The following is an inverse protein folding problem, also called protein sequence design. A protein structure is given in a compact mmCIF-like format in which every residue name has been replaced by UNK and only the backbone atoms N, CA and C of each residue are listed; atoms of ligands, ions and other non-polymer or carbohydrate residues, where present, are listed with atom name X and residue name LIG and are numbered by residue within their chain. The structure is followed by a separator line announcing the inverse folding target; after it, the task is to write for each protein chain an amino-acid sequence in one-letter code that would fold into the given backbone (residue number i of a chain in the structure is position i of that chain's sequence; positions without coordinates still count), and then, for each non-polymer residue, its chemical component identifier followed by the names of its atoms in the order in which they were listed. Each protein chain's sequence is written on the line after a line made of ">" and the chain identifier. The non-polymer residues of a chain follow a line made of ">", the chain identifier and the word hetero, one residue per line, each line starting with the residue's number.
data_IF_729458858998
#
_entry.id   IF_729458858998
#
_cell.length_a   1.000
_cell.length_b   1.000
_cell.length_c   1.000
_cell.angle_alpha   90.00
_cell.angle_beta   90.00
_cell.angle_gamma   90.00
#
_symmetry.space_group_name_H-M   'P 1'
#
loop_
_entity.id
_entity.type
_entity.pdbx_description
1 polymer ?
#
# COMPACT_ATOMS: atom_id res chain seq x y z
N UNK A 1 -13.23 -18.99 5.20
CA UNK A 1 -12.32 -18.88 6.19
C UNK A 1 -11.58 -17.46 6.15
N UNK A 2 -11.84 -16.86 6.30
CA UNK A 2 -11.64 -15.27 6.05
C UNK A 2 -9.91 -15.26 6.35
N UNK A 3 -9.19 -14.81 5.25
CA UNK A 3 -7.79 -14.86 5.14
C UNK A 3 -7.17 -13.91 6.45
N UNK A 4 -6.00 -13.76 7.24
CA UNK A 4 -6.07 -13.39 8.35
C UNK A 4 -4.36 -13.96 8.46
N UNK A 5 -3.90 -13.56 7.46
CA UNK A 5 -2.38 -13.88 7.36
C UNK A 5 -1.24 -12.79 8.36
N UNK A 6 -2.04 -11.57 8.24
CA UNK A 6 -1.18 -10.18 8.93
C UNK A 6 -1.43 -10.68 10.61
N UNK A 7 -2.75 -10.75 10.92
CA UNK A 7 -2.51 -10.87 12.24
C UNK A 7 -2.11 -12.79 12.92
N UNK A 8 -1.47 -13.37 11.61
CA UNK A 8 -0.75 -14.28 12.39
C UNK A 8 0.79 -13.90 12.55
N UNK A 9 1.02 -13.17 11.59
CA UNK A 9 2.29 -12.68 11.16
C UNK A 9 2.46 -11.42 12.41
N UNK A 10 1.47 -10.99 12.94
CA UNK A 10 1.94 -9.94 13.68
C UNK A 10 2.49 -10.46 15.11
N UNK A 11 1.06 -11.97 15.54
CA UNK A 11 1.75 -12.50 16.34
C UNK A 11 2.85 -12.89 16.43
N UNK A 12 3.19 -13.79 16.18
CA UNK A 12 4.70 -13.99 15.56
C UNK A 12 5.65 -13.76 16.12
N UNK A 13 5.84 -12.11 15.17
CA UNK A 13 6.66 -11.19 15.28
C UNK A 13 6.25 -10.69 16.76
N UNK A 14 5.74 -10.57 17.50
CA UNK A 14 5.19 -10.26 18.84
C UNK A 14 5.96 -11.50 19.93
N UNK A 15 5.50 -12.33 19.55
CA UNK A 15 6.23 -13.89 20.13
C UNK A 15 7.77 -13.79 20.18
N UNK A 16 7.93 -13.61 19.12
CA UNK A 16 9.46 -13.80 18.75
C UNK A 16 10.70 -12.42 19.26
N UNK A 17 9.95 -11.57 19.72
CA UNK A 17 10.38 -10.42 19.86
C UNK A 17 10.03 -10.10 22.02
N UNK A 18 9.40 -10.70 22.10
CA UNK A 18 9.25 -11.44 23.61
C UNK A 18 7.51 -9.91 24.08
N UNK A 19 7.50 -9.84 22.85
CA UNK A 19 6.14 -8.72 23.69
C UNK A 19 5.04 -9.37 23.94
N UNK A 20 4.33 -8.06 24.77
CA UNK A 20 3.11 -8.82 24.98
C UNK A 20 2.39 -7.53 24.55
N UNK A 21 0.99 -8.20 24.16
CA UNK A 21 -0.14 -7.78 23.46
C UNK A 21 -0.20 -5.89 24.00
N UNK A 22 -0.60 -5.53 25.05
CA UNK A 22 -0.77 -4.68 25.76
C UNK A 22 0.82 -3.30 25.83
N UNK A 23 2.12 -3.92 25.80
CA UNK A 23 3.31 -3.51 25.84
C UNK A 23 3.55 -3.21 24.12
N UNK A 24 3.18 -3.75 23.35
CA UNK A 24 3.45 -3.47 21.99
C UNK A 24 2.21 -2.48 21.05
N UNK A 25 0.66 -2.57 21.73
CA UNK A 25 -0.05 -1.39 21.65
C UNK A 25 0.45 -0.38 22.09
N UNK A 26 1.07 -0.14 23.47
CA UNK A 26 1.29 1.08 23.80
C UNK A 26 2.34 1.68 23.27
N UNK A 27 3.66 0.65 22.61
CA UNK A 27 4.80 0.80 21.74
C UNK A 27 4.29 1.92 20.47
N UNK A 28 3.26 1.21 19.94
CA UNK A 28 3.00 1.41 18.39
C UNK A 28 1.77 2.88 18.39
N UNK A 29 1.39 2.90 19.67
CA UNK A 29 0.07 3.96 20.25
C UNK A 29 -0.91 3.75 19.50
N UNK A 30 -1.39 2.64 19.77
CA UNK A 30 -3.14 2.36 19.56
C UNK A 30 -3.38 1.25 20.48
N UNK A 31 -4.57 1.27 20.29
CA UNK A 31 -5.59 0.48 21.72
C UNK A 31 -5.18 -0.68 21.55
N UNK A 32 -5.35 -1.55 22.97
CA UNK A 32 -5.32 -2.62 22.94
C UNK A 32 -6.36 -3.46 22.07
N UNK A 33 -7.66 -3.12 21.97
CA UNK A 33 -8.68 -3.57 21.36
C UNK A 33 -8.41 -3.61 19.77
N UNK A 34 -7.78 -2.32 19.61
CA UNK A 34 -8.19 -2.38 17.82
C UNK A 34 -6.32 -3.53 17.34
N UNK A 35 -5.47 -3.50 18.17
CA UNK A 35 -4.52 -4.14 17.58
C UNK A 35 -5.16 -6.08 17.68
N UNK A 36 -5.44 -6.08 19.28
CA UNK A 36 -6.53 -7.58 19.22
C UNK A 36 -7.65 -7.66 17.98
N UNK A 37 -8.27 -6.73 17.84
CA UNK A 37 -9.04 -7.03 16.01
C UNK A 37 -7.68 -7.38 15.04
N UNK A 38 -6.55 -6.71 14.95
CA UNK A 38 -5.80 -7.33 13.96
C UNK A 38 -5.58 -8.88 13.92
N UNK A 39 -4.78 -9.30 15.33
CA UNK A 39 -4.60 -10.11 15.64
C UNK A 39 -5.58 -11.45 14.93
N UNK A 40 -7.05 -11.40 15.51
CA UNK A 40 -7.91 -11.86 15.33
C UNK A 40 -8.69 -11.91 14.20
N UNK A 41 -7.95 -11.30 13.35
CA UNK A 41 -8.85 -10.55 11.65
C UNK A 41 -9.93 -9.89 11.70
N UNK A 42 -10.60 -9.58 13.00
CA UNK A 42 -11.61 -8.58 12.80
C UNK A 42 -11.61 -7.67 11.93
N UNK A 43 -10.53 -6.91 11.83
CA UNK A 43 -10.33 -5.61 11.10
C UNK A 43 -8.54 -6.01 10.38
N UNK A 44 -8.93 -5.34 8.89
CA UNK A 44 -7.29 -5.54 8.88
C UNK A 44 -6.92 -4.08 9.16
N UNK A 45 -5.46 -3.95 9.43
CA UNK A 45 -4.94 -3.08 9.61
C UNK A 45 -4.35 -1.70 8.83
N UNK A 46 -4.77 -0.57 9.42
CA UNK A 46 -4.66 0.66 8.55
C UNK A 46 -3.15 0.98 8.27
N UNK A 47 -3.10 1.32 7.07
CA UNK A 47 -1.87 2.16 6.34
C UNK A 47 -1.10 2.80 7.76
N UNK A 48 -1.55 4.12 8.55
CA UNK A 48 -1.26 4.46 9.73
C UNK A 48 -0.23 3.61 10.31
N UNK A 49 -1.35 2.45 10.66
CA UNK A 49 -0.35 1.65 11.86
C UNK A 49 0.94 0.87 11.40
N UNK A 50 0.48 -0.01 9.65
CA UNK A 50 1.45 -0.40 9.34
C UNK A 50 2.90 0.45 8.87
N UNK A 51 2.72 1.75 8.54
CA UNK A 51 3.72 2.64 8.97
C UNK A 51 4.52 2.93 10.20
N UNK A 52 3.99 2.91 11.48
CA UNK A 52 4.09 3.29 12.38
C UNK A 52 4.93 1.79 13.13
N UNK A 53 4.67 0.93 12.71
CA UNK A 53 5.14 -0.66 12.86
C UNK A 53 6.24 -0.69 12.13
N UNK A 54 6.45 -0.07 10.94
CA UNK A 54 7.55 0.00 10.28
C UNK A 54 8.93 0.99 10.94
N UNK A 55 8.63 2.08 11.42
CA UNK A 55 9.05 2.66 11.77
C UNK A 55 9.70 2.67 13.38
N UNK A 56 8.88 2.00 14.24
CA UNK A 56 8.72 1.70 15.70
C UNK A 56 9.48 0.31 15.61
N UNK A 57 9.86 -0.30 15.28
CA UNK A 57 9.99 -1.47 14.87
C UNK A 57 11.92 -1.76 13.95
N UNK A 58 12.12 -0.87 13.41
CA UNK A 58 12.89 -0.63 12.43
C UNK A 58 13.22 -1.71 11.23
N UNK A 59 11.70 -2.20 10.90
CA UNK A 59 12.02 -3.51 10.22
C UNK A 59 12.75 -3.32 8.75
N UNK A 60 13.56 -4.33 8.53
CA UNK A 60 14.30 -4.32 6.96
C UNK A 60 13.69 -4.18 5.82
N UNK A 61 14.04 -3.69 4.82
CA UNK A 61 13.15 -3.94 3.76
C UNK A 61 12.51 -5.33 3.42
N UNK A 62 13.28 -6.30 3.01
CA UNK A 62 12.99 -7.60 3.28
C UNK A 62 11.64 -8.00 3.97
N UNK A 63 11.69 -7.50 5.11
CA UNK A 63 10.52 -8.00 6.11
C UNK A 63 9.48 -6.96 5.78
N UNK A 64 9.27 -5.37 5.38
CA UNK A 64 8.49 -4.77 4.65
C UNK A 64 8.00 -5.06 3.74
N UNK A 65 8.27 -5.51 2.47
CA UNK A 65 7.62 -6.44 1.32
C UNK A 65 7.05 -7.88 1.74
N UNK A 66 7.78 -8.50 2.95
CA UNK A 66 7.03 -9.55 3.13
C UNK A 66 5.62 -9.76 4.02
N UNK A 67 5.54 -8.81 4.41
CA UNK A 67 4.24 -7.90 5.46
C UNK A 67 3.40 -7.46 4.09
N UNK A 68 3.83 -6.72 3.75
CA UNK A 68 3.02 -5.97 2.04
C UNK A 68 2.07 -7.04 1.14
N UNK A 69 3.18 -7.92 0.96
CA UNK A 69 2.86 -9.59 0.48
C UNK A 69 1.68 -9.86 0.71
N UNK A 70 1.80 -9.94 2.28
CA UNK A 70 1.08 -10.54 3.22
C UNK A 70 -0.63 -10.09 3.28
N UNK A 71 -0.29 -8.35 3.42
CA UNK A 71 -1.94 -7.46 2.86
C UNK A 71 -1.77 -7.53 1.94
N UNK A 72 -1.49 -7.79 0.64
CA UNK A 72 -2.00 -8.14 -0.61
C UNK A 72 -2.74 -9.47 -0.99
N UNK A 73 -2.74 -10.42 0.09
CA UNK A 73 -3.44 -11.67 0.28
C UNK A 73 -4.54 -11.60 1.07
N UNK A 74 -4.99 -10.86 1.94
CA UNK A 74 -5.82 -10.93 3.20
C UNK A 74 -6.75 -9.84 2.66
N UNK A 75 -6.62 -9.30 1.71
CA UNK A 75 -7.27 -7.70 1.01
C UNK A 75 -7.08 -6.82 1.55
N UNK A 76 -6.33 -5.64 0.84
CA UNK A 76 -5.90 -5.10 1.15
C UNK A 76 -7.20 -3.47 1.95
N UNK A 77 -6.29 -2.67 2.88
CA UNK A 77 -7.27 -1.73 3.92
C UNK A 77 -8.46 -1.44 3.00
N UNK A 78 -9.71 -1.21 3.46
CA UNK A 78 -10.70 -0.75 3.06
C UNK A 78 -10.22 0.97 2.64
N UNK A 79 -9.61 1.78 2.83
CA UNK A 79 -8.98 2.87 2.55
C UNK A 79 -8.21 2.92 1.05
N UNK A 80 -7.28 1.66 0.86
CA UNK A 80 -6.88 1.65 -0.41
C UNK A 80 -7.56 1.07 -1.25
N UNK A 81 -9.11 -0.20 -0.69
CA UNK A 81 -9.90 -0.05 -1.62
C UNK A 81 -10.36 0.49 -2.49
N UNK A 82 -10.72 2.00 -1.30
CA UNK A 82 -11.54 2.84 -2.21
C UNK A 82 -10.96 4.04 -2.55
N UNK A 83 -9.56 4.22 -2.66
CA UNK A 83 -8.60 4.73 -3.56
C UNK A 83 -8.57 3.97 -4.97
N UNK A 84 -8.24 2.46 -5.03
CA UNK A 84 -8.54 1.73 -6.15
C UNK A 84 -9.79 1.70 -6.85
N UNK A 85 -10.75 2.22 -6.28
CA UNK A 85 -12.56 2.61 -6.85
C UNK A 85 -11.96 3.83 -7.72
N UNK A 86 -11.28 4.79 -7.13
CA UNK A 86 -11.14 6.06 -7.42
C UNK A 86 -10.57 6.07 -8.78
N UNK A 87 -9.63 5.46 -8.55
CA UNK A 87 -8.56 5.17 -9.60
C UNK A 87 -8.82 4.34 -10.99
N UNK A 88 -10.34 3.38 -11.04
CA UNK A 88 -11.08 3.00 -11.89
C UNK A 88 -11.94 3.84 -12.26
N UNK A 89 -12.07 5.07 -11.76
CA UNK A 89 -12.94 6.00 -12.13
C UNK A 89 -12.18 7.36 -12.40
N UNK A 90 -10.88 7.16 -12.97
CA UNK A 90 -10.06 7.90 -13.41
C UNK A 90 -10.01 7.67 -15.54
N UNK A 91 -10.32 6.63 -15.97
CA UNK A 91 -11.07 6.22 -17.04
C UNK A 91 -11.47 7.00 -18.11
N UNK A 92 -11.22 8.58 -17.93
CA UNK A 92 -11.84 9.45 -19.23
C UNK A 92 -10.39 9.93 -19.92
N UNK A 93 -8.83 9.34 -19.16
CA UNK A 93 -7.38 9.79 -20.42
C UNK A 93 -7.96 8.88 -21.69
N UNK A 94 -8.23 9.28 -23.15
CA UNK A 94 -8.15 8.64 -24.04
C UNK A 94 -6.85 8.16 -24.28
N UNK A 95 -5.51 8.23 -23.87
CA UNK A 95 -4.35 8.02 -23.89
C UNK A 95 -4.35 6.23 -23.32
N UNK A 96 -4.93 6.43 -21.83
CA UNK A 96 -5.06 5.32 -20.91
C UNK A 96 -6.19 4.00 -21.75
N UNK A 97 -7.42 4.71 -22.11
CA UNK A 97 -7.99 3.82 -22.67
C UNK A 97 -7.50 3.20 -23.89
N UNK A 98 -6.84 3.57 -25.10
CA UNK A 98 -6.15 3.56 -26.40
C UNK A 98 -4.58 2.44 -25.94
N UNK A 99 -4.26 2.35 -24.51
CA UNK A 99 -3.12 1.12 -23.99
C UNK A 99 -3.91 -0.21 -24.57
N UNK A 100 -2.69 -0.74 -25.32
CA UNK A 100 -2.77 -2.65 -25.32
C UNK A 100 -2.68 -2.95 -23.87
N UNK A 101 -2.93 -4.21 -23.54
CA UNK A 101 -3.67 -5.06 -21.99
C UNK A 101 -1.96 -5.11 -21.67
N UNK A 102 -1.25 -5.48 -21.97
CA UNK A 102 0.49 -5.42 -21.91
C UNK A 102 1.05 -4.25 -21.31
N UNK A 103 0.69 -2.80 -22.30
CA UNK A 103 1.48 -1.68 -21.81
C UNK A 103 0.47 -0.86 -20.47
N UNK A 104 -0.85 -1.12 -20.33
CA UNK A 104 -2.08 -1.01 -19.26
C UNK A 104 -1.21 -1.59 -18.04
N UNK A 105 -1.04 -3.00 -17.84
CA UNK A 105 -0.57 -3.86 -16.84
C UNK A 105 0.46 -2.82 -16.12
N UNK A 106 1.56 -2.69 -17.67
CA UNK A 106 3.24 -2.35 -16.89
C UNK A 106 2.79 -0.65 -16.23
N UNK A 107 1.52 0.21 -17.11
CA UNK A 107 1.08 1.78 -16.16
C UNK A 107 0.50 1.46 -15.00
N UNK A 108 -0.66 0.07 -14.94
CA UNK A 108 -0.94 -0.06 -13.35
C UNK A 108 0.18 -0.63 -12.38
N UNK A 109 1.01 -0.91 -13.14
CA UNK A 109 2.48 -1.69 -12.24
C UNK A 109 3.00 -0.71 -11.81
N UNK A 110 3.68 0.56 -12.67
CA UNK A 110 3.97 1.54 -12.69
C UNK A 110 3.30 2.84 -11.26
N UNK A 111 2.33 2.16 -11.88
CA UNK A 111 1.02 4.12 -10.62
C UNK A 111 1.48 2.98 -9.27
N UNK A 112 0.86 1.60 -8.84
CA UNK A 112 1.01 1.07 -7.71
C UNK A 112 2.32 1.71 -7.19
N UNK A 113 3.46 0.82 -7.54
CA UNK A 113 5.02 1.33 -7.17
C UNK A 113 5.02 3.03 -7.43
N UNK A 114 4.56 4.10 -7.78
CA UNK A 114 4.60 5.39 -7.61
C UNK A 114 3.26 5.41 -6.38
N UNK A 115 2.20 5.22 -6.16
CA UNK A 115 1.20 4.82 -4.67
C UNK A 115 2.12 5.02 -3.59
N UNK A 116 2.40 3.73 -3.88
CA UNK A 116 3.23 3.08 -2.29
C UNK A 116 4.43 4.23 -2.15
N UNK A 117 4.78 4.87 -3.16
CA UNK A 117 5.75 6.44 -2.32
C UNK A 117 5.32 7.61 -2.21
N UNK A 118 4.07 7.55 -2.42
CA UNK A 118 3.68 9.13 -1.96
C UNK A 118 2.35 9.02 -0.83
N UNK A 119 2.51 7.94 0.20
CA UNK A 119 1.97 7.84 1.63
C UNK A 119 2.42 8.83 2.31
N UNK A 120 2.95 9.86 2.18
CA UNK A 120 3.28 11.18 3.34
C UNK A 120 1.83 11.65 3.37
N UNK A 121 1.61 11.67 4.67
CA UNK A 121 0.37 12.82 4.97
C UNK A 121 0.34 14.10 4.79
N UNK A 122 1.80 14.68 4.94
CA UNK A 122 2.06 16.02 4.49
C UNK A 122 2.15 16.08 2.88
N UNK A 123 1.66 15.69 2.11
CA UNK A 123 0.83 15.92 1.03
C UNK A 123 -0.91 16.15 0.87
N UNK A 124 -1.00 17.25 0.56
CA UNK A 124 -2.64 16.91 0.45
C UNK A 124 -3.04 16.64 -0.88
N UNK A 125 -4.51 16.28 -0.71
CA UNK A 125 -4.87 15.33 -1.72
C UNK A 125 -5.03 16.37 -3.45
N UNK A 126 -4.93 17.08 -3.31
CA UNK A 126 -4.54 17.68 -4.56
C UNK A 126 -3.64 17.93 -5.14
N UNK A 127 -2.29 18.08 -4.52
CA UNK A 127 -0.94 17.91 -4.63
C UNK A 127 -0.51 16.27 -5.07
N UNK A 128 -1.03 15.17 -4.14
CA UNK A 128 -1.40 13.98 -4.83
C UNK A 128 -1.69 13.62 -6.64
N UNK A 129 -2.59 14.42 -6.68
CA UNK A 129 -3.34 13.77 -7.90
C UNK A 129 -2.63 14.75 -8.83
N UNK A 130 -1.90 15.91 -8.81
CA UNK A 130 -0.89 16.52 -9.83
C UNK A 130 0.67 15.74 -9.53
N UNK A 131 0.58 15.16 -8.70
CA UNK A 131 2.21 14.36 -8.77
C UNK A 131 1.72 12.91 -9.31
N UNK A 132 0.27 12.20 -9.50
CA UNK A 132 0.06 11.60 -10.40
C UNK A 132 -0.40 11.80 -11.56
N UNK A 133 -0.69 12.83 -12.01
CA UNK A 133 -0.78 13.32 -13.30
C UNK A 133 0.97 13.53 -13.87
N UNK A 134 1.43 13.99 -13.20
CA UNK A 134 3.25 14.03 -13.54
C UNK A 134 3.48 13.21 -13.51
N UNK A 135 3.44 11.88 -12.85
CA UNK A 135 3.89 10.53 -13.32
C UNK A 135 2.74 9.73 -14.58
N UNK A 136 1.78 10.18 -14.92
CA UNK A 136 1.15 9.61 -16.44
C UNK A 136 1.96 10.31 -17.41
N UNK A 137 2.47 11.68 -17.21
CA UNK A 137 2.92 12.60 -18.45
C UNK A 137 4.59 11.85 -18.78
N UNK A 138 5.46 11.55 -17.44
CA UNK A 138 6.66 10.87 -17.14
C UNK A 138 6.48 9.76 -17.77
N UNK A 139 5.99 8.82 -17.99
CA UNK A 139 5.54 6.95 -18.01
C UNK A 139 5.11 7.58 -19.90
N UNK A 140 4.32 7.97 -20.67
CA UNK A 140 4.10 9.01 -21.53
C UNK A 140 5.54 9.10 -22.54
N UNK A 141 5.84 9.78 -21.82
CA UNK A 141 6.97 10.56 -22.65
C UNK A 141 7.99 9.51 -22.54
N UNK A 142 8.24 8.44 -21.56
CA UNK A 142 9.23 7.46 -22.13
C UNK A 142 8.66 6.20 -22.70
N UNK A 143 7.84 6.19 -22.89
CA UNK A 143 7.55 4.98 -24.10
C UNK A 143 7.26 6.07 -25.34
N UNK A 144 7.48 7.31 -25.70
CA UNK A 144 7.34 8.00 -26.91
C UNK A 144 8.93 8.04 -27.48
N UNK A 145 9.45 8.28 -26.29
CA UNK A 145 11.45 8.24 -26.18
C UNK A 145 11.74 6.77 -26.67
N UNK A 146 10.90 5.92 -26.40
CA UNK A 146 11.38 4.32 -26.47
C UNK A 146 10.74 3.93 -27.99
N UNK A 147 9.98 4.47 -28.13
CA UNK A 147 9.35 4.10 -30.06
C UNK A 147 10.52 5.01 -31.00
N UNK A 148 10.99 6.35 -30.38
CA UNK A 148 11.97 7.14 -31.33
C UNK A 148 13.13 6.37 -31.42
N UNK A 149 13.68 5.60 -30.43
CA UNK A 149 15.07 5.07 -30.64
C UNK A 149 14.98 3.30 -30.77
N UNK A 150 14.15 3.20 -31.61
CA UNK A 150 13.71 1.50 -32.01
C UNK A 150 13.32 2.34 -34.01
#
# INVERSE_FOLDING_TARGET
>A
MEKNEFGKFLKEYMDNHGYKLEAFAAEVGYSFGLISHYINGRRSPSYKFINTFFKKFRLSEKEKIKVLEILKQDKLPEEINELEKKIDNFSEDTRIQNLNSKTRKQFDEFLEEAILMFNDEKIDDEDKEKLIDSLKEVFFKAKELNKRKK
#
